data_IF_009245298518
#
_entry.id   IF_009245298518
#
_cell.length_a   1.000
_cell.length_b   1.000
_cell.length_c   1.000
_cell.angle_alpha   90.00
_cell.angle_beta   90.00
_cell.angle_gamma   90.00
#
_symmetry.space_group_name_H-M   'P 1'
#
loop_
_entity.id
_entity.type
_entity.pdbx_description
1 polymer ?
#
# COMPACT_ATOMS: atom_id res chain seq x y z
N UNK A 1 -16.69 -11.67 18.06
CA UNK A 1 -16.43 -10.92 16.49
C UNK A 1 -15.20 -10.14 16.91
N UNK A 2 -13.94 -10.37 16.06
CA UNK A 2 -12.63 -9.36 16.14
C UNK A 2 -13.29 -7.88 15.55
N UNK A 3 -12.49 -7.52 16.12
CA UNK A 3 -12.23 -5.37 15.92
C UNK A 3 -11.81 -5.36 14.74
N UNK A 4 -12.44 -5.08 13.22
CA UNK A 4 -11.91 -4.29 12.35
C UNK A 4 -10.52 -4.04 12.16
N UNK A 5 -9.78 -4.87 11.39
CA UNK A 5 -8.29 -4.27 11.38
C UNK A 5 -7.46 -3.86 9.93
N UNK A 6 -6.38 -3.44 9.95
CA UNK A 6 -5.65 -3.17 8.38
C UNK A 6 -4.48 -4.24 8.94
N UNK A 7 -4.31 -4.95 7.60
CA UNK A 7 -3.11 -6.28 7.67
C UNK A 7 -2.37 -6.09 7.23
N UNK A 8 -1.27 -6.09 7.19
CA UNK A 8 0.13 -5.84 7.04
C UNK A 8 0.40 -7.50 6.19
N UNK A 9 0.71 -7.57 5.07
CA UNK A 9 0.84 -9.02 4.60
C UNK A 9 2.82 -8.62 3.78
N UNK A 10 3.42 -9.57 4.30
CA UNK A 10 4.40 -9.47 3.78
C UNK A 10 4.37 -10.50 2.44
N UNK A 11 4.86 -10.31 1.22
CA UNK A 11 4.95 -10.57 -0.30
C UNK A 11 6.57 -11.16 -0.24
N UNK A 12 7.22 -12.28 -0.22
CA UNK A 12 8.60 -12.68 0.32
C UNK A 12 9.12 -12.57 1.30
N UNK A 13 10.57 -12.27 1.35
CA UNK A 13 11.17 -12.27 2.44
C UNK A 13 11.46 -10.51 3.25
N UNK A 14 10.61 -10.47 3.85
CA UNK A 14 10.55 -9.18 4.99
C UNK A 14 10.97 -9.33 6.56
N UNK A 15 11.95 -8.56 6.95
CA UNK A 15 12.32 -8.56 8.15
C UNK A 15 11.41 -8.26 8.98
N UNK A 16 10.85 -8.86 10.09
CA UNK A 16 10.46 -9.10 11.23
C UNK A 16 9.84 -7.78 11.76
N UNK A 17 10.68 -7.07 12.21
CA UNK A 17 11.02 -6.18 13.08
C UNK A 17 10.84 -5.01 12.26
N UNK A 18 10.93 -4.92 11.04
CA UNK A 18 10.63 -3.68 9.92
C UNK A 18 8.93 -3.86 9.90
N UNK A 19 8.54 -4.99 9.86
CA UNK A 19 7.13 -4.62 9.71
C UNK A 19 6.27 -4.01 11.10
N UNK A 20 6.91 -4.83 12.07
CA UNK A 20 6.69 -4.37 13.64
C UNK A 20 6.47 -3.25 13.71
N UNK A 21 7.67 -2.52 13.03
CA UNK A 21 7.70 -0.47 13.15
C UNK A 21 7.11 -0.04 12.18
N UNK A 22 6.50 -0.60 11.20
CA UNK A 22 5.35 -0.18 10.01
C UNK A 22 4.31 -0.17 10.76
N UNK A 23 3.75 -1.41 11.33
CA UNK A 23 2.74 -1.55 11.67
C UNK A 23 2.46 -0.59 12.85
N UNK A 24 3.51 -0.03 13.93
CA UNK A 24 3.15 0.68 15.21
C UNK A 24 2.64 1.88 13.89
N UNK A 25 3.64 2.52 13.06
CA UNK A 25 3.24 3.64 12.49
C UNK A 25 2.07 3.80 11.82
N UNK A 26 1.40 2.61 10.81
CA UNK A 26 0.26 2.62 10.39
C UNK A 26 -1.05 2.40 11.68
N UNK A 27 -0.37 2.16 12.60
CA UNK A 27 -2.20 2.36 14.11
C UNK A 27 -1.88 3.54 14.00
N UNK A 28 -0.84 4.03 14.57
CA UNK A 28 -1.14 5.33 14.92
C UNK A 28 -1.49 6.59 14.01
N UNK A 29 -1.42 6.48 12.54
CA UNK A 29 -1.92 7.07 11.53
C UNK A 29 -3.29 7.26 11.14
N UNK A 30 -4.04 5.51 11.51
CA UNK A 30 -5.12 5.42 11.11
C UNK A 30 -6.06 4.95 12.11
N UNK A 31 -5.23 5.05 13.50
CA UNK A 31 -6.21 4.90 14.52
C UNK A 31 -7.12 3.38 14.93
N UNK A 32 -6.58 2.43 13.86
CA UNK A 32 -6.90 1.30 13.67
C UNK A 32 -6.02 0.14 14.18
N UNK A 33 -6.47 -0.91 14.41
CA UNK A 33 -5.64 -2.27 14.90
C UNK A 33 -4.96 -2.47 14.03
N UNK A 34 -3.76 -2.78 13.85
CA UNK A 34 -3.08 -3.38 12.90
C UNK A 34 -2.55 -4.96 13.10
N UNK A 35 -2.33 -5.70 12.33
CA UNK A 35 -2.40 -7.34 12.62
C UNK A 35 -1.04 -7.68 11.35
N UNK A 36 -0.18 -8.31 11.78
CA UNK A 36 0.48 -8.86 10.46
C UNK A 36 0.32 -10.02 10.47
N UNK A 37 0.41 -10.06 8.95
CA UNK A 37 -0.71 -11.84 8.19
C UNK A 37 0.30 -12.80 8.31
N UNK A 38 -0.06 -13.66 7.42
CA UNK A 38 1.06 -14.96 6.86
C UNK A 38 1.95 -14.20 6.38
N UNK A 39 2.96 -14.91 5.48
CA UNK A 39 3.91 -14.77 4.57
C UNK A 39 2.54 -15.08 3.56
N UNK A 40 3.02 -14.63 1.86
CA UNK A 40 2.61 -14.58 0.77
C UNK A 40 3.11 -15.00 -0.29
N UNK A 41 2.86 -16.23 -1.25
CA UNK A 41 3.82 -16.36 -2.43
C UNK A 41 3.94 -15.34 -3.31
N UNK A 42 4.38 -14.79 -4.34
CA UNK A 42 4.21 -13.70 -5.15
C UNK A 42 3.94 -14.53 -6.10
N UNK A 43 2.51 -14.60 -6.84
CA UNK A 43 2.23 -15.58 -8.27
C UNK A 43 3.34 -15.70 -9.16
N UNK A 44 3.58 -16.13 -10.06
CA UNK A 44 4.70 -16.40 -10.89
C UNK A 44 4.13 -15.91 -11.74
N UNK A 45 2.92 -15.57 -12.23
CA UNK A 45 2.11 -14.78 -13.50
C UNK A 45 1.90 -13.33 -13.07
N UNK A 46 2.67 -12.85 -11.93
CA UNK A 46 2.86 -11.19 -11.78
C UNK A 46 3.91 -11.19 -12.02
N UNK A 47 4.67 -11.76 -12.60
CA UNK A 47 6.41 -11.65 -12.83
C UNK A 47 6.74 -11.51 -14.50
N UNK A 48 6.84 -10.17 -14.98
CA UNK A 48 7.60 -10.08 -16.05
C UNK A 48 9.34 -10.17 -16.30
N UNK A 49 9.45 -11.47 -17.09
CA UNK A 49 10.78 -11.99 -16.59
C UNK A 49 11.58 -11.04 -17.91
N UNK A 50 11.03 -10.30 -18.91
CA UNK A 50 11.92 -9.29 -19.72
C UNK A 50 12.07 -8.16 -18.91
N UNK A 51 11.14 -7.50 -17.77
CA UNK A 51 11.29 -5.95 -17.17
C UNK A 51 12.23 -6.27 -15.66
N UNK A 52 12.58 -8.00 -15.20
CA UNK A 52 12.63 -8.46 -13.57
C UNK A 52 11.72 -7.55 -12.92
N UNK A 53 10.44 -7.43 -12.86
CA UNK A 53 9.27 -6.53 -12.35
C UNK A 53 8.28 -7.31 -12.28
N UNK A 54 7.57 -6.98 -10.78
CA UNK A 54 6.21 -7.98 -10.57
C UNK A 54 5.19 -6.36 -11.05
N UNK A 55 4.21 -7.07 -11.67
CA UNK A 55 2.88 -6.73 -11.80
C UNK A 55 1.46 -5.96 -10.63
N UNK A 56 2.22 -4.78 -10.03
CA UNK A 56 0.99 -4.90 -9.09
C UNK A 56 -0.60 -5.13 -9.18
N UNK A 57 -0.95 -5.20 -10.33
CA UNK A 57 -2.52 -5.38 -10.46
C UNK A 57 -2.72 -6.51 -10.16
N UNK A 58 -1.87 -7.50 -10.05
CA UNK A 58 -2.07 -8.90 -10.01
C UNK A 58 -2.01 -9.05 -8.51
N UNK A 59 -0.97 -8.77 -7.71
CA UNK A 59 -0.63 -8.57 -6.47
C UNK A 59 -1.83 -8.06 -5.88
N UNK A 60 -2.12 -6.87 -6.37
CA UNK A 60 -3.75 -6.56 -5.62
C UNK A 60 -4.20 -7.33 -5.16
N UNK A 61 -5.10 -8.21 -6.70
CA UNK A 61 -6.03 -8.61 -6.60
C UNK A 61 -6.22 -10.07 -5.91
N UNK A 62 -4.74 -10.76 -5.69
CA UNK A 62 -4.45 -11.66 -4.99
C UNK A 62 -4.59 -10.96 -3.61
N UNK A 63 -4.48 -10.13 -3.19
CA UNK A 63 -4.30 -9.70 -1.55
C UNK A 63 -5.85 -9.04 -1.20
N UNK A 64 -6.70 -9.02 -2.03
CA UNK A 64 -8.14 -9.60 -1.88
C UNK A 64 -8.50 -10.19 -1.94
N UNK A 65 -8.24 -11.53 -2.72
CA UNK A 65 -8.73 -12.91 -2.21
C UNK A 65 -8.46 -13.55 -1.05
N UNK A 66 -7.50 -13.54 -0.16
CA UNK A 66 -6.82 -13.95 0.43
C UNK A 66 -7.15 -13.20 1.77
N UNK A 67 -7.53 -12.06 1.87
CA UNK A 67 -7.96 -11.56 2.74
C UNK A 67 -8.70 -11.92 3.70
N UNK A 68 -8.25 -11.82 5.05
CA UNK A 68 -8.69 -11.97 6.22
C UNK A 68 -10.41 -11.44 6.45
N UNK A 69 -11.36 -12.13 7.01
CA UNK A 69 -12.64 -11.67 6.95
C UNK A 69 -12.90 -10.65 8.11
N UNK A 70 -12.05 -10.00 8.76
CA UNK A 70 -11.95 -9.03 9.95
C UNK A 70 -11.04 -8.18 9.31
N UNK A 71 -9.80 -7.98 8.15
CA UNK A 71 -9.45 -7.26 7.56
C UNK A 71 -10.64 -6.12 6.71
N UNK A 72 -10.12 -5.02 7.15
CA UNK A 72 -10.97 -3.82 6.68
C UNK A 72 -10.27 -3.62 5.75
N UNK A 73 -8.90 -3.32 5.65
CA UNK A 73 -8.28 -2.86 4.65
C UNK A 73 -6.91 -3.85 4.60
N UNK A 74 -5.65 -3.95 3.43
CA UNK A 74 -5.24 -5.06 3.56
C UNK A 74 -3.95 -4.41 2.59
N UNK A 75 -2.57 -4.07 2.87
CA UNK A 75 -1.26 -3.56 2.59
C UNK A 75 -0.61 -5.02 2.45
N UNK A 76 -0.33 -5.27 1.49
CA UNK A 76 1.04 -6.12 0.66
C UNK A 76 1.87 -5.12 0.89
N UNK A 77 3.56 -5.66 1.22
CA UNK A 77 4.42 -5.36 1.50
C UNK A 77 5.64 -6.45 0.77
N UNK A 78 5.99 -5.46 -0.38
CA UNK A 78 7.20 -6.46 -1.05
C UNK A 78 8.29 -5.79 -1.18
N UNK A 79 9.41 -6.89 -2.10
CA UNK A 79 10.91 -6.48 -1.86
C UNK A 79 11.47 -6.27 -3.22
N UNK A 80 10.94 -6.47 -4.62
CA UNK A 80 10.72 -6.51 -5.55
C UNK A 80 9.91 -5.00 -6.28
N UNK A 81 10.84 -5.02 -7.67
CA UNK A 81 10.32 -3.58 -8.50
C UNK A 81 9.09 -4.24 -8.88
N UNK A 82 7.92 -2.57 -8.66
CA UNK A 82 6.13 -2.81 -9.47
C UNK A 82 6.36 -2.30 -10.79
N UNK A 83 5.97 -2.45 -10.96
CA UNK A 83 5.06 -1.78 -12.15
C UNK A 83 3.87 -1.75 -12.83
N UNK A 84 2.94 -1.37 -13.56
CA UNK A 84 1.38 -1.74 -14.06
C UNK A 84 1.71 -1.34 -15.01
N UNK A 85 0.38 -1.66 -15.97
CA UNK A 85 0.60 -1.02 -17.29
C UNK A 85 0.54 0.30 -18.07
N UNK A 86 0.58 1.21 -16.71
CA UNK A 86 0.52 2.42 -17.34
C UNK A 86 2.32 3.09 -16.81
N UNK A 87 2.40 2.85 -16.22
CA UNK A 87 4.05 3.33 -15.53
C UNK A 87 4.95 2.46 -15.38
N UNK A 88 5.67 2.74 -16.07
CA UNK A 88 7.09 1.75 -16.05
C UNK A 88 7.88 1.30 -14.50
N UNK A 89 7.45 1.73 -13.78
CA UNK A 89 7.31 1.46 -12.12
C UNK A 89 6.20 2.45 -11.36
N UNK A 90 6.53 1.88 -10.03
CA UNK A 90 5.69 2.40 -8.75
C UNK A 90 6.06 2.06 -7.85
N UNK A 91 5.94 3.04 -6.86
CA UNK A 91 6.29 2.54 -5.28
C UNK A 91 5.45 1.96 -4.72
N UNK A 92 4.36 1.80 -4.89
CA UNK A 92 3.16 1.29 -4.63
C UNK A 92 1.68 1.33 -5.66
N UNK A 93 1.03 1.04 -5.35
CA UNK A 93 -0.42 0.82 -6.24
C UNK A 93 -1.81 0.29 -4.91
N UNK A 94 -2.22 1.19 -4.68
CA UNK A 94 -4.14 1.51 -3.80
C UNK A 94 -5.28 0.55 -4.93
N UNK A 95 -5.91 0.18 -4.50
CA UNK A 95 -7.91 0.21 -5.30
C UNK A 95 -8.01 1.46 -4.18
N UNK A 96 -8.27 2.66 -5.48
CA UNK A 96 -8.86 4.11 -4.76
C UNK A 96 -10.35 3.39 -4.47
N UNK A 97 -10.59 3.92 -3.06
CA UNK A 97 -11.55 3.23 -2.08
C UNK A 97 -12.26 1.77 -2.20
N UNK A 98 -11.27 1.03 -2.79
CA UNK A 98 -11.00 -0.21 -1.65
C UNK A 98 -10.21 -0.52 -1.14
N UNK A 99 -10.04 -2.12 -1.19
CA UNK A 99 -9.84 -2.91 0.33
C UNK A 99 -8.09 -2.92 0.19
N UNK A 100 -7.68 -3.04 -1.20
CA UNK A 100 -6.10 -3.41 -1.47
C UNK A 100 -5.05 -2.29 -1.65
N UNK A 101 -4.37 -2.40 -0.89
CA UNK A 101 -2.65 -1.95 -1.65
C UNK A 101 -1.56 -2.61 -1.56
N UNK A 102 -0.66 -1.87 -2.34
CA UNK A 102 0.93 -3.13 -2.24
C UNK A 102 1.80 -1.55 -2.19
N UNK A 103 2.88 -1.98 -1.11
CA UNK A 103 3.96 -0.93 -1.47
C UNK A 103 5.22 -2.09 -1.65
N UNK A 104 6.17 -1.25 -2.40
CA UNK A 104 7.54 -2.01 -2.74
C UNK A 104 8.61 -0.97 -2.44
N UNK A 105 9.35 -1.86 -1.40
CA UNK A 105 10.58 -1.39 -1.17
C UNK A 105 11.87 -1.29 -1.95
N UNK A 106 11.76 -2.06 -3.22
CA UNK A 106 13.06 -1.92 -3.95
C UNK A 106 13.34 -1.16 -4.70
N UNK A 107 12.86 0.10 -4.44
CA UNK A 107 13.19 1.67 -5.38
C UNK A 107 13.02 2.98 -4.15
N UNK A 108 12.71 2.04 -2.71
CA UNK A 108 13.08 2.84 -1.84
C UNK A 108 14.22 2.91 -1.36
N UNK A 109 15.05 1.93 -1.41
CA UNK A 109 16.52 1.59 -1.01
C UNK A 109 17.36 2.96 -1.70
N UNK A 110 16.78 3.48 -2.84
CA UNK A 110 17.76 4.53 -3.58
C UNK A 110 19.07 4.16 -3.77
N UNK A 111 20.14 5.07 -4.15
CA UNK A 111 21.23 5.12 -4.44
C UNK A 111 21.63 4.75 -2.91
N UNK A 112 22.85 4.05 -2.82
CA UNK A 112 23.28 3.63 -1.26
C UNK A 112 24.82 4.79 -1.30
N UNK A 113 24.12 5.86 -0.09
CA UNK A 113 25.40 6.40 -0.04
C UNK A 113 26.33 6.64 0.84
N UNK A 114 27.51 5.20 0.87
CA UNK A 114 28.35 4.84 1.28
C UNK A 114 29.13 5.71 2.08
N UNK A 115 28.73 7.46 2.24
CA UNK A 115 29.36 8.32 3.09
C UNK A 115 28.64 8.80 4.24
N UNK A 116 27.03 8.09 4.40
CA UNK A 116 26.66 8.79 5.56
C UNK A 116 26.46 7.46 6.42
N UNK A 117 26.86 7.61 7.44
CA UNK A 117 26.22 6.48 8.73
C UNK A 117 24.95 7.18 8.74
N UNK A 118 23.16 6.61 8.76
CA UNK A 118 22.15 6.72 9.18
C UNK A 118 21.99 5.70 10.38
N UNK A 119 21.43 6.39 11.52
CA UNK A 119 20.95 5.58 12.64
C UNK A 119 19.62 4.74 12.18
N UNK A 120 18.52 5.61 11.41
CA UNK A 120 17.68 4.89 11.07
C UNK A 120 17.73 4.34 9.16
N UNK A 121 17.37 2.97 8.94
CA UNK A 121 17.41 3.23 7.43
C UNK A 121 16.71 3.96 6.95
N UNK A 122 17.09 4.77 5.80
CA UNK A 122 16.33 5.59 4.63
C UNK A 122 15.13 4.78 4.23
N UNK A 123 15.46 3.24 3.73
CA UNK A 123 14.09 2.78 3.55
C UNK A 123 12.94 2.62 4.00
N UNK A 124 13.02 2.13 5.40
CA UNK A 124 11.87 2.25 6.13
C UNK A 124 11.36 3.24 6.51
N UNK A 125 12.06 4.73 6.36
CA UNK A 125 10.86 6.16 7.17
C UNK A 125 10.41 5.93 5.38
N UNK A 126 10.94 5.96 4.21
CA UNK A 126 10.56 5.69 3.00
C UNK A 126 8.64 4.45 2.83
N UNK A 127 9.11 3.48 3.34
CA UNK A 127 8.14 2.87 3.82
C UNK A 127 7.16 2.80 4.28
N UNK A 128 7.22 3.77 5.26
CA UNK A 128 5.80 3.93 6.07
C UNK A 128 5.27 5.38 5.46
N UNK A 129 6.03 6.48 4.77
CA UNK A 129 5.60 7.34 4.40
C UNK A 129 4.46 6.90 2.69
N UNK A 130 4.68 5.50 2.03
CA UNK A 130 4.69 4.87 0.65
C UNK A 130 3.67 4.65 1.19
N UNK A 131 3.75 3.75 2.52
CA UNK A 131 2.66 2.79 2.94
C UNK A 131 1.20 3.58 3.13
N UNK A 132 1.86 4.64 4.31
CA UNK A 132 0.70 5.43 4.29
C UNK A 132 -0.54 6.20 3.08
N UNK A 133 0.21 6.38 2.48
CA UNK A 133 -0.10 7.19 0.66
C UNK A 133 -0.95 6.09 0.63
N UNK A 134 -0.44 5.12 -0.03
CA UNK A 134 -1.64 3.62 -0.68
C UNK A 134 -2.19 3.61 0.19
N UNK A 135 -2.35 3.44 1.55
CA UNK A 135 -3.41 2.83 2.74
C UNK A 135 -4.48 4.34 2.39
N UNK A 136 -4.21 5.27 2.13
CA UNK A 136 -4.77 6.46 2.56
C UNK A 136 -6.05 6.95 0.92
N UNK A 137 -5.35 5.99 -0.18
CA UNK A 137 -5.98 5.71 -1.22
C UNK A 137 -7.31 4.89 -0.98
N UNK A 138 -7.01 3.61 -0.34
CA UNK A 138 -7.79 2.84 -0.22
C UNK A 138 -8.99 3.29 0.49
N UNK A 139 -9.09 4.74 1.71
CA UNK A 139 -10.28 5.40 2.35
C UNK A 139 -10.73 6.40 1.33
N UNK A 140 -10.19 6.72 0.55
CA UNK A 140 -10.79 7.42 -0.76
C UNK A 140 -9.98 8.86 -0.82
N UNK A 141 -9.04 9.03 -0.13
CA UNK A 141 -8.09 10.23 -0.31
C UNK A 141 -7.48 10.49 -1.67
N UNK A 142 -7.88 11.39 -2.10
CA UNK A 142 -6.88 11.72 -3.18
C UNK A 142 -5.56 12.62 -2.80
N UNK A 143 -4.19 12.73 -4.22
CA UNK A 143 -3.43 13.46 -3.98
C UNK A 143 -3.81 14.60 -3.05
N UNK A 144 -2.72 15.28 -2.51
CA UNK A 144 -2.77 16.45 -1.65
C UNK A 144 -1.47 17.65 -2.69
N UNK A 145 -2.09 19.11 -2.78
CA UNK A 145 -0.98 19.71 -3.35
C UNK A 145 -0.13 19.89 -2.37
N UNK A 146 0.08 20.05 -1.08
CA UNK A 146 0.75 20.16 -0.24
C UNK A 146 2.06 19.15 -0.46
N UNK A 147 3.43 19.88 -0.54
CA UNK A 147 4.47 18.58 -0.80
C UNK A 147 4.66 18.10 0.28
N UNK A 148 4.68 18.36 1.58
CA UNK A 148 5.22 17.94 2.90
C UNK A 148 4.15 16.80 3.06
N UNK A 149 2.75 16.53 2.85
CA UNK A 149 1.40 16.27 3.06
C UNK A 149 2.11 14.70 2.57
N UNK A 150 1.99 13.36 2.89
CA UNK A 150 2.43 12.10 3.03
C UNK A 150 1.38 11.60 1.69
N UNK A 151 0.14 12.63 1.27
CA UNK A 151 -0.81 12.05 0.41
C UNK A 151 0.03 12.69 -1.22
N UNK A 152 0.99 13.78 -1.10
CA UNK A 152 1.52 14.29 -2.14
C UNK A 152 2.28 13.13 -3.18
N UNK A 153 1.84 13.67 -4.49
CA UNK A 153 2.24 12.18 -5.45
C UNK A 153 4.19 12.47 -5.41
N UNK A 154 4.65 11.39 -5.50
CA UNK A 154 5.68 10.89 -5.66
C UNK A 154 6.40 10.32 -6.67
N UNK A 155 7.04 11.43 -7.70
CA UNK A 155 7.41 11.29 -9.46
C UNK A 155 8.70 10.51 -9.23
N UNK A 156 9.56 10.29 -7.95
CA UNK A 156 11.00 10.15 -7.65
C UNK A 156 11.11 10.73 -6.02
N UNK A 157 12.41 9.46 -5.63
CA UNK A 157 12.83 9.35 -3.91
C UNK A 157 12.68 11.26 -3.19
N UNK A 158 13.37 12.42 -4.43
CA UNK A 158 13.24 12.93 -3.78
C UNK A 158 11.88 13.80 -3.35
N UNK A 159 11.01 13.36 -3.91
CA UNK A 159 9.63 13.86 -3.12
C UNK A 159 9.50 12.99 -2.24
N UNK A 160 9.25 11.78 -2.25
CA UNK A 160 9.10 10.68 -0.87
C UNK A 160 9.78 11.32 0.21
N UNK A 161 11.21 11.64 -0.41
CA UNK A 161 11.99 12.39 1.19
C UNK A 161 11.85 13.65 1.67
N UNK A 162 10.75 14.71 0.86
CA UNK A 162 10.95 15.61 1.21
C UNK A 162 9.43 15.80 1.93
N UNK A 163 8.66 14.37 1.65
CA UNK A 163 7.20 14.27 2.18
C UNK A 163 7.43 14.01 4.00
N UNK A 164 6.51 14.75 5.05
CA UNK A 164 6.38 14.27 6.24
C UNK A 164 5.82 12.96 6.51
N UNK A 165 6.33 11.60 6.92
CA UNK A 165 5.27 10.18 7.63
C UNK A 165 3.94 10.05 7.41
N UNK A 166 2.98 11.53 7.93
CA UNK A 166 2.05 12.01 8.25
C UNK A 166 1.46 12.98 7.24
N UNK A 167 -0.12 12.89 7.30
CA UNK A 167 -1.02 13.70 6.73
C UNK A 167 -1.08 14.78 7.13
N UNK A 168 -1.05 16.22 6.17
CA UNK A 168 -1.26 17.50 6.60
C UNK A 168 -2.47 17.15 7.59
N UNK A 169 -3.21 18.50 7.94
CA UNK A 169 -4.20 18.68 8.89
C UNK A 169 -5.50 18.27 8.06
N UNK A 170 -6.02 19.12 7.31
CA UNK A 170 -6.84 18.98 6.29
C UNK A 170 -7.18 17.38 5.67
N UNK A 171 -6.15 16.66 5.13
CA UNK A 171 -5.79 15.49 4.86
C UNK A 171 -6.33 14.50 6.26
N UNK A 172 -5.69 15.16 7.07
CA UNK A 172 -6.19 13.88 8.29
C UNK A 172 -7.50 14.03 8.62
N UNK A 173 -8.46 15.33 8.78
CA UNK A 173 -9.45 15.87 9.42
C UNK A 173 -10.29 14.39 8.03
N UNK A 174 -9.99 14.85 6.97
CA UNK A 174 -11.21 13.97 5.88
C UNK A 174 -11.14 12.64 6.26
N UNK A 175 -9.49 11.74 6.61
CA UNK A 175 -9.11 10.35 7.05
C UNK A 175 -10.03 9.81 7.68
N UNK A 176 -9.96 11.06 8.86
CA UNK A 176 -10.66 10.40 10.32
C UNK A 176 -12.34 10.41 9.81
N UNK A 177 -13.20 11.09 8.53
CA UNK A 177 -13.93 10.99 8.65
C UNK A 177 -14.62 9.85 7.41
N UNK A 178 -13.68 9.88 6.72
CA UNK A 178 -13.87 8.41 5.71
C UNK A 178 -13.71 7.07 6.54
N UNK A 179 -12.59 7.05 7.74
CA UNK A 179 -12.36 5.75 8.27
C UNK A 179 -13.78 5.88 8.88
N UNK A 180 -14.51 6.63 9.47
CA UNK A 180 -15.91 6.58 10.42
C UNK A 180 -16.48 6.25 9.65
N UNK A 181 -16.85 6.22 8.44
CA UNK A 181 -18.11 6.26 7.21
C UNK A 181 -17.25 4.73 7.02
N UNK A 182 -16.40 4.34 6.48
CA UNK A 182 -15.97 2.94 6.27
C UNK A 182 -16.55 2.14 7.63
N UNK A 183 -16.06 1.97 8.50
CA UNK A 183 -16.86 1.61 9.92
C UNK A 183 -18.44 1.22 10.17
N UNK A 184 -18.78 2.26 9.95
CA UNK A 184 -20.65 2.17 9.82
C UNK A 184 -20.80 1.76 8.66
N UNK A 185 -20.09 1.20 7.56
CA UNK A 185 -20.80 0.71 6.10
C UNK A 185 -21.43 -1.03 6.60
N UNK A 186 -22.40 -1.20 5.75
CA UNK A 186 -22.71 -2.64 6.03
C UNK A 186 -22.65 -3.53 5.03
N UNK A 187 -22.21 -4.68 5.10
CA UNK A 187 -21.93 -5.49 3.93
C UNK A 187 -22.78 -5.69 2.36
N UNK A 188 -23.75 -4.80 2.89
CA UNK A 188 -24.98 -4.79 1.59
C UNK A 188 -24.27 -3.68 0.93
N UNK A 189 -23.42 -3.01 1.05
CA UNK A 189 -23.18 -1.74 0.40
C UNK A 189 -22.14 -2.04 -0.51
N UNK A 190 -20.98 -3.28 -0.81
CA UNK A 190 -20.28 -3.47 -1.62
C UNK A 190 -21.06 -3.38 -2.77
N UNK A 191 -20.67 -2.69 -4.14
CA UNK A 191 -20.85 -2.64 -5.30
C UNK A 191 -20.48 -4.35 -5.30
N UNK A 192 -21.50 -4.97 -5.98
CA UNK A 192 -21.10 -6.57 -6.67
C UNK A 192 -20.44 -6.53 -7.45
N UNK A 193 -19.23 -7.31 -7.58
CA UNK A 193 -17.72 -7.84 -8.29
C UNK A 193 -18.59 -7.91 -9.81
N UNK A 194 -17.72 -6.89 -10.60
CA UNK A 194 -18.59 -6.93 -12.22
C UNK A 194 -17.84 -8.40 -12.47
N UNK A 195 -19.31 -9.05 -13.27
CA UNK A 195 -19.09 -10.49 -13.87
C UNK A 195 -17.50 -10.18 -14.97
N UNK A 196 -16.91 -11.55 -14.88
CA UNK A 196 -15.83 -11.55 -15.54
C UNK A 196 -15.89 -11.25 -17.42
N UNK A 197 -15.18 -10.60 -18.18
CA UNK A 197 -15.45 -9.74 -18.77
C UNK A 197 -15.38 -11.03 -19.79
N UNK A 198 -16.65 -11.14 -20.86
CA UNK A 198 -16.24 -12.70 -21.06
C UNK A 198 -15.44 -12.18 -22.41
N UNK A 199 -14.62 -13.25 -22.93
CA UNK A 199 -13.33 -13.22 -23.82
C UNK A 199 -14.27 -12.44 -25.37
N UNK A 200 -13.52 -11.28 -25.66
CA UNK A 200 -13.80 -10.95 -26.99
C UNK A 200 -13.33 -12.01 -28.18
N UNK A 201 -14.81 -12.62 -29.10
CA UNK A 201 -14.98 -13.23 -29.86
C UNK A 201 -14.47 -12.82 -30.87
N UNK A 202 -12.93 -13.49 -31.45
CA UNK A 202 -12.21 -13.11 -32.59
C UNK A 202 -13.52 -13.09 -33.68
N UNK A 203 -13.53 -12.53 -34.93
CA UNK A 203 -14.03 -12.49 -35.81
C UNK A 203 -13.42 -12.41 -37.02
#
# INVERSE_FOLDING_TARGET
MGSLAIYLIPLGDFQEDHLKILAEHVEAQFSLPVKIGGRLQIPACAVDPGRNQVNSNIILKQLCEVAPPDALKVLGVVDLDLFNPIFSFVYGEAQFEGRCAVVSTYRLHGERDEKKPRRISPVLLRLEKEAVHELGHTFGLRHCSDRHCVMHFSPGLDSVDRKFPYTCQTCQDLLMWLIARELERQPSDEPACPPPSLPLRSG
#
